data_IF_252242678376
#
_entry.id   IF_252242678376
#
_cell.length_a   1.000
_cell.length_b   1.000
_cell.length_c   1.000
_cell.angle_alpha   90.00
_cell.angle_beta   90.00
_cell.angle_gamma   90.00
#
_symmetry.space_group_name_H-M   'P 1'
#
loop_
_entity.id
_entity.type
_entity.pdbx_description
1 polymer ?
#
# COMPACT_ATOMS: atom_id res chain seq x y z
N UNK A 1 -13.07 -4.14 16.59
CA UNK A 1 -13.24 -5.08 17.50
C UNK A 1 -11.72 -4.85 18.96
N UNK A 2 -10.70 -4.31 17.90
CA UNK A 2 -9.76 -3.67 18.23
C UNK A 2 -9.80 -2.53 19.16
N UNK A 3 -10.42 -1.94 19.07
CA UNK A 3 -10.34 -0.38 19.97
C UNK A 3 -10.97 -0.14 20.76
N UNK A 4 -12.22 -0.68 20.98
CA UNK A 4 -13.20 -0.75 21.88
C UNK A 4 -13.09 -2.14 23.14
N UNK A 5 -12.06 -3.13 23.04
CA UNK A 5 -11.78 -4.36 23.82
C UNK A 5 -10.30 -3.77 24.32
N UNK A 6 -9.25 -3.43 23.19
CA UNK A 6 -8.25 -3.15 23.88
C UNK A 6 -7.66 -1.85 23.51
N UNK A 7 -8.56 -0.60 24.52
CA UNK A 7 -8.20 0.69 25.08
C UNK A 7 -8.45 0.97 26.27
N UNK A 8 -7.38 -0.16 27.21
CA UNK A 8 -7.08 0.20 28.43
C UNK A 8 -5.74 1.28 28.77
N UNK A 9 -5.53 1.54 29.93
CA UNK A 9 -4.28 2.22 29.97
C UNK A 9 -3.03 1.57 29.16
N UNK A 10 -2.86 0.34 29.17
CA UNK A 10 -1.81 -0.52 28.79
C UNK A 10 -1.60 -0.67 27.52
N UNK A 11 -2.96 0.20 26.44
CA UNK A 11 -3.22 -0.25 24.93
C UNK A 11 -3.09 1.46 24.52
N UNK A 12 -3.03 2.28 25.67
CA UNK A 12 -2.84 3.91 25.27
C UNK A 12 -4.38 4.45 25.66
N UNK A 13 -5.12 3.77 26.04
CA UNK A 13 -6.69 4.57 25.96
C UNK A 13 -7.39 4.70 27.56
N UNK A 14 -8.34 5.22 27.98
CA UNK A 14 -8.64 5.54 29.04
C UNK A 14 -10.18 4.06 29.72
N UNK A 15 -10.00 3.31 29.46
CA UNK A 15 -11.28 2.26 29.66
C UNK A 15 -10.61 1.81 30.97
N UNK A 16 -11.44 1.35 31.95
CA UNK A 16 -10.84 0.58 32.53
C UNK A 16 -11.01 -1.11 32.73
N UNK A 17 -11.13 -1.72 31.17
CA UNK A 17 -11.54 -2.83 31.24
C UNK A 17 -10.64 -3.48 29.61
N UNK A 18 -10.25 -4.51 29.85
CA UNK A 18 -9.25 -4.80 29.03
C UNK A 18 -9.52 -6.73 28.50
N UNK A 19 -9.76 -7.10 27.05
CA UNK A 19 -8.99 -8.08 26.64
C UNK A 19 -8.01 -8.63 26.43
N UNK A 20 -7.48 -10.07 26.91
CA UNK A 20 -6.59 -10.22 27.27
C UNK A 20 -5.72 -10.49 25.28
N UNK A 21 -4.49 -10.13 25.12
CA UNK A 21 -4.19 -10.93 23.36
C UNK A 21 -4.99 -12.04 22.89
N UNK A 22 -4.57 -13.24 24.10
CA UNK A 22 -4.89 -14.23 23.30
C UNK A 22 -6.43 -14.51 23.55
N UNK A 23 -7.04 -14.06 24.06
CA UNK A 23 -8.61 -14.68 24.14
C UNK A 23 -9.19 -13.55 22.54
N UNK A 24 -8.65 -12.34 22.32
CA UNK A 24 -8.29 -11.53 21.23
C UNK A 24 -8.35 -12.30 19.98
N UNK A 25 -6.90 -12.44 19.88
CA UNK A 25 -6.72 -13.85 18.99
C UNK A 25 -8.04 -15.50 18.83
N UNK A 26 -7.73 -15.52 19.78
CA UNK A 26 -9.21 -16.93 19.82
C UNK A 26 -10.59 -16.66 19.55
N UNK A 27 -11.22 -15.28 19.31
CA UNK A 27 -12.24 -14.70 18.80
C UNK A 27 -12.16 -14.78 17.01
N UNK A 28 -10.88 -13.97 17.11
CA UNK A 28 -10.52 -14.13 15.26
C UNK A 28 -10.01 -15.67 15.01
N UNK A 29 -9.73 -16.60 15.58
CA UNK A 29 -9.83 -17.57 15.11
C UNK A 29 -10.90 -18.69 14.76
N UNK A 30 -12.09 -18.37 15.39
CA UNK A 30 -13.28 -19.08 15.42
C UNK A 30 -13.52 -18.84 13.95
N UNK A 31 -13.88 -18.06 13.11
CA UNK A 31 -14.50 -17.80 11.65
C UNK A 31 -13.71 -18.08 11.14
N UNK A 32 -12.11 -18.31 11.03
CA UNK A 32 -10.90 -19.09 10.33
C UNK A 32 -11.31 -20.65 10.42
N UNK A 33 -11.68 -21.38 11.21
CA UNK A 33 -12.02 -22.31 11.43
C UNK A 33 -13.27 -22.56 10.83
N UNK A 34 -14.00 -22.38 10.90
CA UNK A 34 -15.43 -22.10 10.61
C UNK A 34 -15.05 -22.28 9.23
N UNK A 35 -14.32 -21.52 8.59
CA UNK A 35 -13.99 -21.20 6.75
C UNK A 35 -13.56 -22.76 6.24
N UNK A 36 -12.71 -23.14 7.34
CA UNK A 36 -12.07 -24.60 6.59
C UNK A 36 -13.19 -25.61 6.77
N UNK A 37 -14.10 -25.39 7.80
CA UNK A 37 -15.25 -26.59 7.76
C UNK A 37 -16.39 -26.19 6.35
N UNK A 38 -16.60 -25.27 6.12
CA UNK A 38 -17.07 -24.45 4.88
C UNK A 38 -16.57 -25.13 3.74
N UNK A 39 -15.40 -24.82 3.69
CA UNK A 39 -14.72 -25.37 2.24
C UNK A 39 -14.37 -26.95 2.48
N UNK A 40 -14.63 -27.44 3.33
CA UNK A 40 -14.45 -28.77 3.46
C UNK A 40 -15.68 -29.44 2.75
N UNK A 41 -16.58 -29.12 3.45
CA UNK A 41 -17.92 -29.78 3.52
C UNK A 41 -18.80 -29.29 1.98
N UNK A 42 -18.76 -27.90 1.18
CA UNK A 42 -19.76 -26.98 0.23
C UNK A 42 -18.71 -26.72 -0.80
N UNK A 43 -17.36 -26.59 -0.90
CA UNK A 43 -16.39 -26.52 -1.83
C UNK A 43 -16.31 -27.44 -2.86
N UNK A 44 -17.14 -27.78 -3.75
CA UNK A 44 -17.27 -28.78 -4.92
C UNK A 44 -15.78 -28.51 -5.98
N UNK A 45 -15.04 -28.69 -5.91
CA UNK A 45 -13.83 -28.01 -6.85
C UNK A 45 -14.18 -28.98 -8.17
N UNK A 46 -13.59 -28.20 -9.13
CA UNK A 46 -13.49 -29.17 -10.51
C UNK A 46 -12.27 -30.06 -10.61
N UNK A 47 -11.67 -31.01 -11.02
CA UNK A 47 -10.65 -31.57 -10.96
C UNK A 47 -10.39 -31.06 -12.56
N UNK A 48 -8.98 -30.39 -12.67
CA UNK A 48 -8.36 -29.77 -13.74
C UNK A 48 -7.08 -30.84 -14.14
N UNK A 49 -6.95 -31.03 -15.40
CA UNK A 49 -6.06 -31.69 -15.91
C UNK A 49 -4.54 -30.96 -15.60
N UNK A 50 -3.58 -31.94 -14.66
CA UNK A 50 -2.06 -31.78 -14.51
C UNK A 50 -1.24 -31.12 -15.68
N UNK A 51 -1.27 -29.56 -15.32
CA UNK A 51 0.23 -29.04 -16.15
C UNK A 51 1.42 -28.93 -15.59
N UNK A 52 2.24 -29.12 -16.52
CA UNK A 52 3.52 -29.05 -16.35
C UNK A 52 4.25 -27.86 -15.59
N UNK A 53 5.08 -27.83 -14.94
CA UNK A 53 5.75 -26.93 -14.26
C UNK A 53 6.38 -26.40 -15.16
N UNK A 54 7.01 -27.25 -16.32
CA UNK A 54 8.14 -26.28 -17.22
C UNK A 54 7.09 -25.72 -17.99
N UNK A 55 6.04 -25.62 -18.45
CA UNK A 55 5.15 -25.37 -19.42
C UNK A 55 4.59 -23.79 -19.19
N UNK A 56 4.22 -23.87 -17.22
CA UNK A 56 3.58 -22.94 -16.76
C UNK A 56 4.63 -21.86 -16.82
N UNK A 57 5.90 -22.37 -16.54
CA UNK A 57 6.91 -21.16 -16.57
C UNK A 57 7.18 -20.30 -17.72
N UNK A 58 7.14 -21.22 -18.79
CA UNK A 58 7.11 -20.80 -19.89
C UNK A 58 6.10 -20.02 -20.27
N UNK A 59 5.04 -20.26 -20.31
CA UNK A 59 3.66 -19.43 -20.34
C UNK A 59 3.57 -18.22 -19.50
N UNK A 60 4.11 -17.93 -18.16
CA UNK A 60 4.29 -16.99 -17.30
C UNK A 60 5.32 -15.97 -18.11
N UNK A 61 6.51 -16.52 -18.58
CA UNK A 61 7.76 -15.53 -19.39
C UNK A 61 6.89 -15.09 -20.43
N UNK A 62 6.80 -15.92 -21.50
CA UNK A 62 5.50 -15.18 -22.86
C UNK A 62 4.61 -14.25 -22.04
N UNK A 63 4.18 -14.16 -21.33
CA UNK A 63 3.25 -13.13 -21.04
C UNK A 63 3.90 -11.99 -20.43
N UNK A 64 4.83 -11.98 -20.10
CA UNK A 64 5.72 -10.96 -19.17
C UNK A 64 5.91 -10.14 -20.37
N UNK A 65 6.58 -10.91 -21.39
CA UNK A 65 7.46 -10.16 -22.70
C UNK A 65 5.81 -9.20 -23.46
N UNK A 66 5.31 -9.56 -23.34
CA UNK A 66 3.87 -8.35 -23.96
C UNK A 66 3.80 -7.37 -23.83
N UNK A 67 4.33 -6.33 -24.63
CA UNK A 67 4.23 -5.04 -24.29
C UNK A 67 3.39 -4.44 -23.48
N UNK A 68 1.72 -4.73 -22.83
CA UNK A 68 1.12 -4.16 -22.27
C UNK A 68 1.42 -5.00 -20.59
N UNK A 69 1.86 -6.03 -20.61
CA UNK A 69 1.77 -6.63 -19.27
C UNK A 69 3.05 -6.18 -18.57
N UNK A 70 4.38 -5.95 -19.58
CA UNK A 70 5.47 -5.65 -19.19
C UNK A 70 5.58 -3.76 -18.27
N UNK A 71 4.68 -3.46 -19.45
CA UNK A 71 4.13 -1.99 -19.06
C UNK A 71 3.69 -1.35 -18.10
N UNK A 72 2.23 -2.22 -17.73
CA UNK A 72 1.57 -2.19 -16.53
C UNK A 72 2.17 -2.71 -15.38
N UNK A 73 2.91 -3.34 -15.25
CA UNK A 73 4.18 -4.26 -14.16
C UNK A 73 4.55 -2.92 -13.64
N UNK A 74 5.77 -2.22 -14.43
CA UNK A 74 6.59 -1.22 -14.07
C UNK A 74 5.71 -0.03 -13.70
N UNK A 75 4.51 0.35 -14.41
CA UNK A 75 3.21 1.27 -13.91
C UNK A 75 3.11 0.73 -12.39
N UNK A 76 2.57 -0.25 -11.84
CA UNK A 76 2.14 -0.01 -10.61
C UNK A 76 3.43 -0.68 -9.69
N UNK A 77 4.55 -0.98 -10.01
CA UNK A 77 5.51 -0.91 -9.27
C UNK A 77 6.16 0.47 -8.67
N UNK A 78 6.41 1.15 -9.69
CA UNK A 78 6.69 2.41 -9.83
C UNK A 78 5.52 3.80 -9.04
N UNK A 79 4.52 3.31 -9.44
CA UNK A 79 3.40 4.17 -9.12
C UNK A 79 3.40 3.70 -7.41
N UNK A 80 2.93 2.76 -7.36
CA UNK A 80 2.77 1.97 -5.51
C UNK A 80 3.95 2.20 -4.92
N UNK A 81 5.24 2.54 -5.17
CA UNK A 81 6.52 2.82 -4.85
C UNK A 81 6.60 4.54 -4.45
N UNK A 82 6.32 4.77 -5.03
CA UNK A 82 6.36 6.75 -4.96
C UNK A 82 4.98 7.24 -4.19
N UNK A 83 3.75 6.76 -4.80
CA UNK A 83 2.84 7.06 -4.31
C UNK A 83 2.67 7.30 -2.88
N UNK A 84 3.10 5.34 -2.33
CA UNK A 84 2.26 5.37 -1.09
C UNK A 84 3.66 4.28 -0.37
N UNK A 85 4.55 3.83 -0.91
CA UNK A 85 6.29 3.16 -0.39
C UNK A 85 6.96 3.82 0.22
N UNK A 86 7.16 5.14 -0.11
CA UNK A 86 7.94 5.64 0.59
C UNK A 86 6.88 6.66 1.34
N UNK A 87 7.28 6.86 2.53
CA UNK A 87 6.31 7.28 3.80
C UNK A 87 7.42 8.44 4.95
N UNK A 88 6.46 8.31 5.57
CA UNK A 88 7.47 9.40 6.81
C UNK A 88 7.32 8.55 7.90
N UNK A 89 8.30 8.14 9.07
CA UNK A 89 8.40 7.68 10.32
C UNK A 89 7.67 8.57 11.10
N UNK A 90 7.24 10.35 10.94
CA UNK A 90 6.78 10.99 12.11
C UNK A 90 5.57 10.69 12.37
N UNK A 91 4.60 10.22 10.46
CA UNK A 91 3.28 10.16 10.92
C UNK A 91 2.91 9.38 12.27
N UNK A 92 3.18 8.60 12.48
CA UNK A 92 2.64 7.77 13.33
C UNK A 92 2.73 8.43 14.96
N UNK A 93 3.75 9.11 15.21
CA UNK A 93 3.93 9.75 16.23
C UNK A 93 3.26 10.92 15.97
N UNK A 94 3.28 11.56 15.02
CA UNK A 94 2.40 13.00 14.94
C UNK A 94 1.02 12.61 15.64
N UNK A 95 0.57 11.50 15.11
CA UNK A 95 -0.96 10.95 15.68
C UNK A 95 -0.98 10.74 17.09
N UNK A 96 -0.36 10.17 17.60
CA UNK A 96 -0.04 10.55 18.99
C UNK A 96 0.12 11.06 19.91
N UNK A 97 1.37 12.12 19.56
CA UNK A 97 1.71 13.17 20.48
C UNK A 97 1.60 14.22 20.19
N UNK A 98 1.40 14.82 18.95
CA UNK A 98 0.39 16.01 18.91
C UNK A 98 -0.68 16.07 18.63
N UNK A 99 -1.47 15.09 17.54
CA UNK A 99 -2.81 15.02 17.10
C UNK A 99 -3.91 14.50 19.09
N UNK A 100 -2.94 13.64 19.91
CA UNK A 100 -3.43 13.22 21.20
C UNK A 100 -4.60 12.26 20.72
N UNK A 101 -4.51 11.95 19.40
CA UNK A 101 -5.84 10.58 19.03
C UNK A 101 -5.49 9.50 19.90
N UNK A 102 -7.46 9.10 20.35
CA UNK A 102 -7.48 8.18 21.20
C UNK A 102 -8.04 6.96 20.53
N UNK A 103 -7.27 5.27 20.41
CA UNK A 103 -7.27 4.58 19.86
C UNK A 103 -8.81 4.11 19.72
N UNK A 104 -10.03 4.54 20.75
CA UNK A 104 -10.91 4.01 20.45
C UNK A 104 -11.31 4.97 18.73
N UNK A 105 -11.25 6.10 19.13
CA UNK A 105 -11.79 6.99 18.20
C UNK A 105 -11.07 7.05 16.52
N UNK A 106 -10.04 6.37 16.68
CA UNK A 106 -9.26 5.80 15.66
C UNK A 106 -9.73 4.70 14.92
N UNK A 107 -10.31 3.69 15.76
CA UNK A 107 -11.06 2.73 15.48
C UNK A 107 -12.85 2.52 15.01
N UNK A 108 -13.35 3.91 15.17
CA UNK A 108 -14.89 4.26 15.02
C UNK A 108 -14.32 4.58 13.59
N UNK A 109 -13.39 5.86 13.49
CA UNK A 109 -13.22 6.26 12.03
C UNK A 109 -12.73 5.43 10.58
N UNK A 110 -11.71 4.29 11.46
CA UNK A 110 -11.80 2.91 10.86
C UNK A 110 -12.87 2.24 9.94
N UNK A 111 -13.95 2.19 10.89
CA UNK A 111 -15.35 1.49 10.41
C UNK A 111 -15.73 2.47 9.47
N UNK A 112 -16.00 3.63 9.20
CA UNK A 112 -15.91 5.22 8.67
C UNK A 112 -15.21 4.82 7.06
N UNK A 113 -13.82 4.66 7.39
CA UNK A 113 -12.94 4.35 6.36
C UNK A 113 -13.41 3.02 5.33
N UNK A 114 -13.59 1.98 6.31
CA UNK A 114 -14.34 1.17 5.27
C UNK A 114 -15.49 1.16 4.53
N UNK A 115 -16.33 2.06 5.04
CA UNK A 115 -17.68 2.17 4.30
C UNK A 115 -17.26 3.03 3.44
N UNK A 116 -16.43 4.08 3.36
CA UNK A 116 -16.17 5.13 2.44
C UNK A 116 -15.38 3.99 1.42
N UNK A 117 -14.34 3.66 1.57
CA UNK A 117 -13.64 2.31 0.67
C UNK A 117 -14.75 1.69 0.15
N UNK A 118 -15.55 0.98 0.55
CA UNK A 118 -16.59 -0.12 -0.05
C UNK A 118 -17.22 0.76 -0.95
N UNK A 119 -17.94 2.35 -0.73
CA UNK A 119 -19.18 3.10 -1.62
C UNK A 119 -18.32 3.74 -2.62
N UNK A 120 -16.49 3.88 -2.04
CA UNK A 120 -16.39 4.50 -3.54
C UNK A 120 -15.69 3.16 -4.59
N UNK A 121 -15.47 1.57 -4.20
CA UNK A 121 -15.30 1.12 -4.99
C UNK A 121 -16.13 0.77 -5.63
N UNK A 122 -17.47 0.52 -4.97
CA UNK A 122 -19.02 0.51 -6.09
C UNK A 122 -19.02 1.43 -6.48
N UNK A 123 -18.97 2.86 -6.61
CA UNK A 123 -19.25 3.84 -7.46
C UNK A 123 -18.15 3.93 -8.75
N UNK A 124 -17.16 3.40 -8.43
CA UNK A 124 -16.14 3.42 -9.61
C UNK A 124 -16.30 2.11 -10.48
N UNK A 125 -16.59 1.28 -9.37
CA UNK A 125 -16.99 -0.29 -10.26
C UNK A 125 -18.48 -0.35 -11.31
N UNK A 126 -18.94 0.94 -10.45
CA UNK A 126 -20.83 0.69 -11.51
C UNK A 126 -20.81 1.99 -12.53
N UNK A 127 -19.79 2.90 -12.45
CA UNK A 127 -19.76 3.98 -13.29
C UNK A 127 -18.45 4.57 -13.93
N UNK A 128 -17.72 4.09 -13.36
CA UNK A 128 -16.16 4.35 -13.83
C UNK A 128 -15.70 3.15 -14.91
N UNK A 129 -16.49 2.60 -15.78
CA UNK A 129 -16.01 1.71 -16.58
C UNK A 129 -15.87 2.07 -17.74
N UNK A 130 -15.79 3.71 -18.15
CA UNK A 130 -16.12 4.29 -19.71
C UNK A 130 -15.08 5.54 -19.19
N UNK A 131 -14.24 5.96 -18.38
CA UNK A 131 -14.02 7.02 -17.16
C UNK A 131 -12.05 6.46 -18.14
N UNK A 132 -11.55 7.50 -18.44
CA UNK A 132 -9.60 7.43 -18.92
C UNK A 132 -8.91 6.99 -17.23
N UNK A 133 -8.95 6.17 -17.11
CA UNK A 133 -8.09 5.47 -15.70
C UNK A 133 -7.02 6.23 -15.43
N UNK A 134 -6.18 6.96 -16.75
CA UNK A 134 -5.14 8.13 -16.14
C UNK A 134 -5.79 8.83 -15.52
N UNK A 135 -6.59 9.82 -15.84
CA UNK A 135 -7.27 11.07 -15.19
C UNK A 135 -7.87 10.55 -14.26
N UNK A 136 -8.33 9.22 -13.61
CA UNK A 136 -9.19 9.41 -12.61
C UNK A 136 -7.97 8.80 -11.52
N UNK A 137 -7.27 8.25 -11.74
CA UNK A 137 -6.43 8.00 -10.73
C UNK A 137 -5.24 9.22 -10.45
N UNK A 138 -4.98 10.20 -11.79
CA UNK A 138 -4.19 11.30 -11.01
C UNK A 138 -5.11 12.44 -10.32
N UNK A 139 -6.36 12.39 -10.47
CA UNK A 139 -7.06 13.48 -10.42
C UNK A 139 -7.25 13.09 -8.50
N UNK A 140 -7.51 11.57 -8.44
CA UNK A 140 -7.72 10.94 -6.69
C UNK A 140 -6.93 11.51 -6.20
N UNK A 141 -5.45 10.66 -6.90
CA UNK A 141 -4.20 10.86 -5.46
C UNK A 141 -4.09 12.06 -5.72
N UNK A 142 -4.29 13.74 -6.51
CA UNK A 142 -3.52 14.78 -6.41
C UNK A 142 -4.04 15.34 -5.00
N UNK A 143 -5.72 15.08 -5.47
CA UNK A 143 -6.74 15.12 -4.44
C UNK A 143 -6.90 15.33 -3.22
N UNK A 144 -6.31 13.92 -3.08
CA UNK A 144 -6.12 13.19 -1.34
C UNK A 144 -4.95 13.82 -1.02
N UNK A 145 -3.85 13.98 -1.82
CA UNK A 145 -2.36 14.55 -1.23
C UNK A 145 -2.43 15.90 -1.29
N UNK A 146 -3.11 16.80 -1.69
CA UNK A 146 -3.37 18.35 -1.60
C UNK A 146 -4.35 18.34 0.33
N UNK A 147 -5.32 17.37 0.11
CA UNK A 147 -6.13 18.04 1.86
C UNK A 147 -5.06 17.07 2.48
N UNK A 148 -4.33 16.16 2.51
CA UNK A 148 -3.92 15.52 3.56
C UNK A 148 -2.72 16.42 3.97
N UNK A 149 -1.47 17.37 2.71
CA UNK A 149 -0.71 17.95 2.85
C UNK A 149 -1.24 19.14 3.93
N UNK A 150 -2.80 20.11 3.08
CA UNK A 150 -3.50 20.97 3.88
C UNK A 150 -3.18 20.51 5.82
N UNK A 151 -4.01 19.40 6.11
CA UNK A 151 -3.76 18.93 7.31
C UNK A 151 -3.25 18.85 8.32
N UNK A 152 -1.79 17.81 7.66
CA UNK A 152 -0.77 17.67 8.29
C UNK A 152 0.26 18.95 8.55
N UNK A 153 0.43 19.74 7.49
CA UNK A 153 1.12 21.16 7.60
C UNK A 153 -0.08 21.66 9.05
N UNK A 154 -0.69 21.93 9.09
CA UNK A 154 -1.44 23.24 9.99
C UNK A 154 -1.35 22.37 11.45
N UNK A 155 -1.02 20.92 11.10
CA UNK A 155 -1.03 19.97 12.68
C UNK A 155 0.59 20.07 13.48
N UNK A 156 1.62 19.98 12.39
CA UNK A 156 2.76 20.22 11.81
C UNK A 156 3.08 21.83 12.93
N UNK A 157 2.73 22.72 12.48
CA UNK A 157 3.02 24.09 12.58
C UNK A 157 1.80 24.72 13.54
N UNK A 158 1.64 23.52 14.73
CA UNK A 158 0.70 23.96 15.74
C UNK A 158 -0.70 25.01 15.35
N UNK A 159 -0.90 24.82 14.44
CA UNK A 159 -1.89 25.84 14.35
C UNK A 159 -3.60 25.05 14.49
N UNK A 160 -3.82 24.28 14.04
CA UNK A 160 -5.15 23.44 14.38
C UNK A 160 -4.34 21.56 14.79
N UNK A 161 -4.77 21.36 16.46
CA UNK A 161 -4.16 20.29 16.61
C UNK A 161 -5.45 19.71 17.28
N UNK A 162 -6.29 19.57 16.46
CA UNK A 162 -7.67 18.58 16.93
C UNK A 162 -7.63 16.80 16.42
N UNK A 163 -8.09 16.48 17.39
CA UNK A 163 -8.28 15.26 17.26
C UNK A 163 -8.69 14.38 15.89
N UNK A 164 -10.03 15.48 15.88
CA UNK A 164 -10.92 15.20 14.94
C UNK A 164 -10.83 15.58 13.25
N UNK A 165 -9.65 16.69 13.54
CA UNK A 165 -9.23 17.01 12.49
C UNK A 165 -8.51 16.46 12.05
N UNK A 166 -7.54 15.96 12.64
CA UNK A 166 -6.60 14.96 12.29
C UNK A 166 -6.77 13.56 11.78
N UNK A 167 -7.73 12.97 12.12
CA UNK A 167 -8.55 11.72 11.75
C UNK A 167 -9.56 12.20 10.52
N UNK A 168 -9.87 12.80 10.26
CA UNK A 168 -10.28 13.32 8.91
C UNK A 168 -9.35 12.73 7.42
N UNK A 169 -8.10 13.20 8.16
CA UNK A 169 -6.88 12.69 7.25
C UNK A 169 -6.85 11.63 6.59
N UNK A 170 -6.73 10.17 6.81
CA UNK A 170 -6.79 8.79 6.56
C UNK A 170 -8.41 8.65 5.56
N UNK A 171 -9.32 9.05 5.86
CA UNK A 171 -10.52 9.03 5.04
C UNK A 171 -10.48 9.59 3.76
N UNK A 172 -9.32 10.30 3.76
CA UNK A 172 -9.60 11.07 2.31
C UNK A 172 -8.50 10.53 1.71
N UNK A 173 -7.32 9.59 2.01
CA UNK A 173 -6.60 9.12 1.23
C UNK A 173 -7.05 7.58 0.97
N UNK A 174 -7.72 7.02 1.59
CA UNK A 174 -8.56 6.24 1.04
C UNK A 174 -9.39 5.88 0.05
N UNK A 175 -10.11 6.96 -0.48
CA UNK A 175 -10.40 7.54 -1.31
C UNK A 175 -9.36 7.20 -2.87
N UNK A 176 -8.13 7.82 -3.29
CA UNK A 176 -7.34 7.10 -4.19
C UNK A 176 -7.07 5.77 -4.10
N UNK A 177 -6.68 5.01 -2.29
CA UNK A 177 -6.41 3.64 -2.75
C UNK A 177 -7.79 3.18 -3.45
N UNK A 178 -8.96 3.10 -2.74
CA UNK A 178 -9.71 2.39 -3.55
C UNK A 178 -10.02 2.44 -5.02
N UNK A 179 -9.76 3.76 -5.53
CA UNK A 179 -10.28 4.21 -6.94
C UNK A 179 -8.80 2.97 -7.98
N UNK A 180 -7.37 2.96 -7.31
CA UNK A 180 -6.07 2.72 -7.77
C UNK A 180 -6.55 1.15 -7.76
N UNK A 181 -7.07 0.52 -6.59
CA UNK A 181 -7.85 -0.69 -6.54
C UNK A 181 -8.54 -1.07 -7.46
N UNK A 182 -9.73 -0.46 -7.89
CA UNK A 182 -10.89 -0.54 -8.81
C UNK A 182 -9.81 -0.83 -10.48
N UNK A 183 -9.39 0.35 -10.84
CA UNK A 183 -8.18 0.96 -11.87
C UNK A 183 -7.87 -0.74 -12.11
N UNK A 184 -6.83 -0.87 -10.87
CA UNK A 184 -5.51 -2.16 -10.75
C UNK A 184 -6.61 -3.32 -11.36
N UNK A 185 -8.01 -3.83 -10.70
CA UNK A 185 -8.36 -5.15 -11.18
C UNK A 185 -8.95 -4.93 -12.51
N UNK A 186 -9.69 -3.91 -12.98
CA UNK A 186 -10.14 -3.84 -14.50
C UNK A 186 -8.81 -4.06 -15.66
N UNK A 187 -7.38 -3.90 -15.35
CA UNK A 187 -6.22 -3.98 -15.80
C UNK A 187 -5.64 -5.13 -15.94
N UNK A 188 -5.93 -6.16 -14.73
CA UNK A 188 -5.91 -7.51 -14.34
C UNK A 188 -6.69 -8.33 -15.11
N UNK A 189 -7.82 -7.88 -15.11
CA UNK A 189 -8.94 -8.86 -15.93
C UNK A 189 -8.79 -8.53 -17.44
N UNK A 190 -8.08 -7.46 -18.05
CA UNK A 190 -8.58 -7.04 -19.52
C UNK A 190 -7.13 -7.73 -20.11
N UNK A 191 -5.97 -7.52 -19.12
CA UNK A 191 -4.49 -8.61 -19.49
C UNK A 191 -4.95 -9.93 -19.46
N UNK A 192 -5.91 -10.79 -19.01
CA UNK A 192 -5.59 -12.04 -17.97
C UNK A 192 -6.09 -12.44 -19.91
N UNK A 193 -5.56 -13.31 -20.37
CA UNK A 193 -5.94 -14.43 -21.54
C UNK A 193 -6.66 -15.51 -20.77
N UNK A 194 -7.13 -16.32 -21.65
CA UNK A 194 -7.98 -17.35 -21.38
C UNK A 194 -7.09 -18.61 -20.57
N UNK A 195 -7.93 -18.63 -19.43
CA UNK A 195 -6.56 -19.77 -18.56
C UNK A 195 -5.90 -19.19 -18.15
N UNK A 196 -5.16 -18.11 -17.91
CA UNK A 196 -4.01 -17.36 -16.99
C UNK A 196 -4.64 -16.33 -16.09
N UNK A 197 -5.89 -16.33 -16.04
CA UNK A 197 -6.14 -15.17 -14.93
C UNK A 197 -5.94 -14.92 -13.52
N UNK A 198 -5.49 -16.02 -13.23
CA UNK A 198 -5.10 -16.59 -11.55
C UNK A 198 -3.30 -15.97 -11.61
N UNK A 199 -2.63 -16.54 -13.20
CA UNK A 199 -0.96 -15.30 -13.10
C UNK A 199 -1.33 -14.62 -13.17
N UNK A 200 -1.92 -13.82 -13.99
CA UNK A 200 -1.89 -12.17 -14.25
C UNK A 200 -2.06 -11.31 -12.80
N UNK A 201 -3.24 -12.11 -11.94
CA UNK A 201 -3.60 -11.67 -10.72
C UNK A 201 -2.54 -11.82 -9.86
N UNK A 202 -1.84 -12.61 -9.37
CA UNK A 202 -1.01 -13.21 -8.77
C UNK A 202 0.21 -11.92 -8.98
N UNK A 203 1.23 -11.91 -10.52
CA UNK A 203 2.00 -11.37 -10.92
C UNK A 203 1.56 -9.84 -10.41
N UNK A 204 0.79 -9.32 -10.97
CA UNK A 204 0.50 -7.92 -10.91
C UNK A 204 0.20 -7.44 -9.29
N UNK A 205 -0.69 -8.34 -8.29
CA UNK A 205 -0.54 -8.25 -6.60
C UNK A 205 0.67 -8.50 -6.53
N UNK A 206 1.60 -8.90 -6.65
CA UNK A 206 2.98 -8.99 -6.46
C UNK A 206 3.80 -8.22 -6.49
N UNK A 207 3.97 -7.24 -8.10
CA UNK A 207 3.79 -5.61 -8.34
C UNK A 207 3.55 -4.62 -7.19
N UNK A 208 2.25 -4.96 -7.46
CA UNK A 208 1.67 -4.00 -6.14
C UNK A 208 2.01 -3.77 -4.87
N UNK A 209 2.30 -4.72 -4.31
CA UNK A 209 2.73 -4.98 -2.92
C UNK A 209 4.61 -5.20 -2.54
N UNK A 210 5.28 -5.54 -3.42
CA UNK A 210 6.62 -5.31 -3.65
C UNK A 210 7.08 -3.90 -2.76
N UNK A 211 6.43 -2.88 -3.26
CA UNK A 211 6.87 -1.44 -2.81
C UNK A 211 6.63 -1.01 -1.75
N UNK A 212 5.58 -1.55 -1.40
CA UNK A 212 5.59 -1.16 0.44
C UNK A 212 6.66 -1.71 1.29
N UNK A 213 7.30 -2.84 1.06
CA UNK A 213 8.44 -3.46 1.83
C UNK A 213 9.82 -2.34 1.12
N UNK A 214 9.95 -2.37 -0.04
CA UNK A 214 11.33 -1.48 -0.76
C UNK A 214 11.13 -0.38 -0.16
N UNK A 215 9.83 0.57 0.27
CA UNK A 215 9.77 1.65 0.40
C UNK A 215 9.94 2.25 1.42
N UNK A 216 9.41 1.28 2.53
CA UNK A 216 10.29 1.34 4.21
C UNK A 216 11.25 0.90 4.01
N UNK A 217 11.93 0.44 3.17
CA UNK A 217 13.95 0.40 3.62
C UNK A 217 14.31 1.73 3.21
N UNK A 218 13.79 2.42 1.57
CA UNK A 218 14.54 3.20 1.31
C UNK A 218 13.65 4.57 2.67
N UNK A 219 12.48 4.80 3.21
CA UNK A 219 12.06 5.59 4.08
C UNK A 219 13.13 5.29 5.49
N UNK A 220 13.37 4.21 6.01
CA UNK A 220 14.41 3.94 6.90
C UNK A 220 15.91 4.91 6.35
N UNK A 221 16.48 4.97 5.90
CA UNK A 221 17.42 5.07 4.91
C UNK A 221 17.28 6.46 5.28
N UNK A 222 16.55 7.59 4.50
CA UNK A 222 16.51 8.46 4.77
C UNK A 222 16.00 9.17 5.83
N UNK A 223 15.26 8.62 6.38
CA UNK A 223 15.11 8.80 7.89
C UNK A 223 16.79 9.04 8.44
N UNK A 224 17.18 8.20 8.39
CA UNK A 224 18.38 8.13 9.60
C UNK A 224 19.10 9.96 10.06
N UNK A 225 18.83 10.39 9.00
CA UNK A 225 19.55 12.02 8.53
C UNK A 225 18.10 13.16 9.43
N UNK A 226 17.22 12.62 9.50
CA UNK A 226 16.56 13.06 10.46
C UNK A 226 15.58 13.35 11.74
N UNK A 227 15.41 14.28 12.36
CA UNK A 227 15.11 14.03 14.11
C UNK A 227 13.65 13.69 14.27
N UNK A 228 13.57 12.59 13.72
CA UNK A 228 11.83 11.94 13.92
C UNK A 228 11.66 11.09 14.69
N UNK A 229 12.62 10.88 15.47
CA UNK A 229 12.13 9.84 16.58
C UNK A 229 11.02 10.05 17.28
N UNK A 230 10.67 9.06 18.12
CA UNK A 230 10.09 9.39 19.42
C UNK A 230 10.15 10.39 20.26
N UNK A 231 11.24 10.06 20.73
CA UNK A 231 11.61 11.09 21.70
C UNK A 231 12.14 12.60 21.17
N UNK A 232 12.53 13.17 19.64
CA UNK A 232 12.01 13.80 19.27
C UNK A 232 11.15 14.99 19.14
N UNK A 233 10.29 13.95 18.61
CA UNK A 233 8.50 14.35 18.23
C UNK A 233 7.83 14.37 19.82
N UNK A 234 8.63 14.20 20.81
CA UNK A 234 7.57 14.76 22.28
C UNK A 234 8.42 16.08 22.59
N UNK A 235 9.72 16.47 22.26
CA UNK A 235 10.33 17.69 22.63
C UNK A 235 9.11 19.16 21.76
N UNK A 236 8.68 18.87 21.09
CA UNK A 236 7.84 19.18 19.83
C UNK A 236 8.66 21.02 19.75
N UNK A 237 10.12 20.62 19.66
CA UNK A 237 10.59 22.03 19.33
C UNK A 237 11.03 22.25 17.34
N UNK A 238 10.80 24.03 16.98
CA UNK A 238 10.85 24.21 15.70
C UNK A 238 11.77 23.56 15.00
N UNK A 239 12.83 23.30 15.54
CA UNK A 239 14.06 21.81 14.41
C UNK A 239 13.18 21.06 14.16
N UNK A 240 12.53 19.74 15.23
CA UNK A 240 11.67 19.02 14.76
C UNK A 240 10.71 19.40 14.07
N UNK A 241 9.48 20.14 13.96
CA UNK A 241 8.59 20.15 13.61
C UNK A 241 9.46 20.38 11.93
N UNK A 242 10.21 21.33 11.69
CA UNK A 242 10.93 21.52 10.09
C UNK A 242 11.49 20.12 9.93
N UNK A 243 12.12 19.51 10.46
CA UNK A 243 12.68 17.95 10.13
C UNK A 243 10.98 16.81 9.63
N UNK A 244 9.38 17.27 10.21
CA UNK A 244 8.91 16.29 9.96
C UNK A 244 8.27 17.32 8.71
N UNK A 245 7.96 18.71 8.65
CA UNK A 245 8.05 18.77 7.42
C UNK A 245 8.63 18.96 6.20
N UNK A 246 9.70 18.77 6.75
CA UNK A 246 10.90 17.93 5.33
C UNK A 246 10.08 16.72 4.98
N UNK A 247 9.98 15.33 5.97
CA UNK A 247 9.86 14.19 5.64
C UNK A 247 8.53 13.95 4.87
N UNK A 248 7.39 15.04 4.68
CA UNK A 248 6.46 15.19 4.44
C UNK A 248 6.44 15.84 3.02
N UNK A 249 7.39 16.61 2.74
CA UNK A 249 7.64 17.28 1.31
C UNK A 249 8.40 15.95 0.69
N UNK A 250 8.92 15.35 0.94
CA UNK A 250 9.47 14.42 0.38
C UNK A 250 8.78 13.65 -0.23
N UNK A 251 7.85 13.06 0.02
CA UNK A 251 6.42 12.07 0.25
C UNK A 251 5.73 12.78 -0.64
N UNK A 252 4.96 13.70 -0.82
CA UNK A 252 4.17 14.67 -1.62
C UNK A 252 4.99 14.96 -2.96
N UNK A 253 6.04 15.20 -2.55
CA UNK A 253 6.90 15.51 -4.14
C UNK A 253 7.57 14.03 -4.71
N UNK A 254 7.28 12.57 -3.87
CA UNK A 254 7.36 11.23 -4.91
C UNK A 254 6.11 10.95 -4.93
N UNK A 255 4.88 11.23 -4.80
CA UNK A 255 3.54 11.60 -4.95
C UNK A 255 3.22 11.90 -6.39
N UNK A 256 3.58 12.96 -6.53
CA UNK A 256 3.39 13.78 -7.79
C UNK A 256 4.35 12.83 -9.14
N UNK A 257 5.41 12.77 -8.11
CA UNK A 257 6.60 11.97 -9.27
C UNK A 257 5.45 10.99 -10.19
N UNK A 258 4.71 9.83 -8.74
CA UNK A 258 4.24 9.18 -9.51
C UNK A 258 3.31 9.31 -10.33
N UNK A 259 2.33 10.67 -10.33
CA UNK A 259 1.25 10.66 -11.34
C UNK A 259 1.66 10.81 -12.36
N UNK A 260 3.30 11.21 -13.01
CA UNK A 260 3.99 11.48 -14.08
C UNK A 260 4.30 9.64 -14.71
N UNK A 261 3.87 8.90 -13.97
CA UNK A 261 4.35 7.79 -14.22
C UNK A 261 2.95 7.17 -15.08
N UNK A 262 2.06 7.27 -15.13
CA UNK A 262 0.39 7.16 -15.10
C UNK A 262 0.52 7.25 -16.76
N UNK A 263 1.47 8.27 -17.50
CA UNK A 263 1.55 7.88 -18.69
C UNK A 263 1.61 6.93 -19.60
N UNK A 264 2.16 5.44 -18.60
CA UNK A 264 2.71 4.43 -19.04
C UNK A 264 1.22 3.34 -19.26
N UNK A 265 0.91 3.71 -18.32
CA UNK A 265 -0.49 2.85 -18.24
C UNK A 265 -1.55 3.05 -19.19
N UNK A 266 -2.47 2.14 -19.70
CA UNK A 266 -3.05 2.21 -20.64
C UNK A 266 -4.34 3.15 -20.43
N UNK A 267 -4.89 4.38 -21.22
CA UNK A 267 -6.01 5.11 -20.82
C UNK A 267 -7.29 4.19 -20.52
N UNK A 268 -7.57 3.44 -21.50
CA UNK A 268 -8.79 2.94 -21.44
C UNK A 268 -9.02 0.99 -21.74
N UNK A 269 -9.70 0.24 -21.37
CA UNK A 269 -10.02 -1.29 -22.11
C UNK A 269 -9.73 -1.40 -23.88
N UNK A 270 -10.08 -0.26 -24.42
CA UNK A 270 -9.84 -0.52 -25.64
C UNK A 270 -8.56 0.15 -26.14
N UNK A 271 -7.68 0.39 -25.24
CA UNK A 271 -6.13 0.70 -25.91
C UNK A 271 -5.36 -0.69 -25.19
N UNK A 272 -5.77 -1.10 -24.06
CA UNK A 272 -5.22 -2.74 -23.50
C UNK A 272 -5.36 -3.79 -24.61
N UNK A 273 -6.79 -3.71 -25.36
CA UNK A 273 -7.50 -4.12 -26.55
C UNK A 273 -6.30 -4.84 -27.93
N UNK A 274 -6.01 -3.54 -27.92
CA UNK A 274 -5.01 -3.04 -29.36
C UNK A 274 -3.87 -3.38 -28.74
N UNK A 275 -3.48 -2.75 -27.72
CA UNK A 275 -2.04 -3.45 -27.22
C UNK A 275 -1.93 -4.71 -27.56
N UNK A 276 -2.69 -5.79 -27.00
CA UNK A 276 -2.55 -6.60 -26.99
C UNK A 276 -2.57 -7.69 -28.36
N UNK A 277 -3.84 -6.86 -29.11
CA UNK A 277 -3.59 -7.97 -30.49
C UNK A 277 -2.49 -7.28 -31.14
N UNK A 278 -1.70 -6.11 -31.22
CA UNK A 278 -0.68 -5.66 -32.07
C UNK A 278 0.34 -5.48 -31.52
N UNK A 279 0.73 -6.07 -30.39
CA UNK A 279 1.62 -5.82 -29.24
C UNK A 279 3.12 -6.62 -29.94
N UNK A 280 4.22 -6.06 -29.96
CA UNK A 280 5.42 -6.84 -29.96
C UNK A 280 5.54 -7.74 -28.80
N UNK A 281 6.52 -8.84 -29.15
CA UNK A 281 6.98 -9.20 -27.82
C UNK A 281 8.15 -9.01 -27.72
N UNK A 282 8.86 -8.54 -26.06
CA UNK A 282 9.82 -8.12 -25.97
C UNK A 282 10.84 -8.86 -24.63
N UNK A 283 11.55 -10.13 -25.51
CA UNK A 283 12.61 -11.04 -24.31
C UNK A 283 13.34 -10.61 -23.40
N UNK A 284 13.59 -9.68 -23.58
CA UNK A 284 15.02 -8.78 -22.96
C UNK A 284 14.69 -8.25 -22.09
N UNK A 285 13.43 -7.30 -22.22
CA UNK A 285 12.74 -6.73 -21.33
C UNK A 285 11.83 -7.37 -20.02
N UNK A 286 11.25 -8.38 -20.71
CA UNK A 286 10.68 -9.32 -19.78
C UNK A 286 11.47 -9.88 -18.76
N UNK A 287 12.87 -10.78 -19.48
CA UNK A 287 13.82 -11.41 -18.33
C UNK A 287 14.47 -10.21 -16.94
N UNK A 288 14.52 -8.93 -17.76
CA UNK A 288 14.94 -7.73 -17.22
C UNK A 288 14.32 -7.60 -15.59
N UNK A 289 13.24 -7.76 -16.21
CA UNK A 289 11.78 -7.33 -15.25
C UNK A 289 11.39 -8.37 -13.86
N UNK A 290 11.98 -9.83 -14.37
CA UNK A 290 11.54 -10.70 -13.77
C UNK A 290 13.32 -10.88 -12.65
N UNK A 291 14.48 -10.43 -13.42
CA UNK A 291 15.67 -10.23 -12.14
C UNK A 291 15.56 -9.19 -11.43
N UNK A 292 14.82 -8.27 -11.87
CA UNK A 292 15.27 -6.53 -10.90
C UNK A 292 14.03 -7.17 -9.69
N UNK A 293 12.76 -7.66 -10.27
CA UNK A 293 11.94 -7.79 -9.06
C UNK A 293 12.70 -8.74 -8.09
N UNK A 294 12.77 -10.02 -8.40
CA UNK A 294 13.52 -10.89 -7.74
C UNK A 294 14.90 -10.40 -6.62
N UNK A 295 15.88 -9.44 -7.39
CA UNK A 295 16.59 -8.88 -6.78
C UNK A 295 15.99 -7.74 -5.49
N UNK A 296 14.94 -7.21 -5.88
CA UNK A 296 14.49 -6.34 -4.64
C UNK A 296 13.52 -6.95 -3.78
N UNK A 297 13.14 -8.29 -4.33
CA UNK A 297 12.31 -9.22 -3.19
C UNK A 297 13.28 -9.57 -2.04
N UNK A 298 14.62 -10.17 -2.85
CA UNK A 298 15.58 -10.58 -2.38
C UNK A 298 16.05 -9.47 -0.94
N UNK A 299 16.60 -7.85 -1.39
CA UNK A 299 16.93 -6.63 -0.77
C UNK A 299 16.08 -6.65 0.35
N UNK A 300 14.93 -6.67 0.02
CA UNK A 300 13.45 -5.93 0.76
C UNK A 300 13.17 -7.09 2.00
N UNK A 301 13.54 -8.23 1.73
CA UNK A 301 13.31 -9.11 2.28
C UNK A 301 14.47 -9.56 3.67
N UNK A 302 15.39 -9.25 3.04
CA UNK A 302 17.37 -9.18 4.21
C UNK A 302 16.86 -7.52 4.49
N UNK A 303 16.65 -6.86 4.34
CA UNK A 303 16.33 -5.27 5.24
C UNK A 303 15.34 -5.39 6.25
N UNK A 304 13.89 -5.93 5.94
CA UNK A 304 13.20 -6.61 6.78
C UNK A 304 13.94 -7.25 8.45
N UNK A 305 14.40 -8.41 7.75
CA UNK A 305 14.94 -9.42 8.85
C UNK A 305 16.59 -8.79 9.47
N UNK A 306 17.05 -7.96 9.31
CA UNK A 306 18.06 -7.10 9.45
C UNK A 306 17.11 -6.04 11.10
N UNK A 307 15.99 -5.85 10.37
CA UNK A 307 15.54 -4.65 11.39
C UNK A 307 15.02 -5.32 12.53
N UNK A 308 15.28 -7.04 12.62
CA UNK A 308 14.52 -7.26 13.50
C UNK A 308 15.46 -8.09 14.83
N UNK A 309 16.40 -8.21 14.61
CA UNK A 309 17.37 -8.76 15.32
C UNK A 309 18.21 -7.14 15.32
N UNK A 310 18.65 -7.19 17.00
CA UNK A 310 19.40 -6.29 17.56
C UNK A 310 20.57 -5.51 17.16
N UNK A 311 21.55 -6.88 16.40
CA UNK A 311 22.92 -7.49 15.75
C UNK A 311 23.15 -6.63 14.92
N UNK A 312 21.74 -6.28 13.99
CA UNK A 312 21.76 -6.45 12.37
C UNK A 312 21.19 -4.73 12.24
N UNK A 313 20.53 -4.33 13.62
CA UNK A 313 19.60 -3.53 13.51
C UNK A 313 20.31 -1.50 13.11
N UNK A 314 21.56 -1.84 13.65
CA UNK A 314 22.77 -0.20 13.25
C UNK A 314 23.03 -0.52 12.23
N UNK A 315 22.82 -1.53 10.98
CA UNK A 315 22.95 -1.43 9.51
C UNK A 315 22.47 -0.50 8.93
N UNK A 316 23.06 0.38 7.76
CA UNK A 316 22.60 1.88 7.27
C UNK A 316 21.39 1.22 6.68
N UNK A 317 21.25 0.17 6.17
CA UNK A 317 19.91 -0.78 5.21
C UNK A 317 18.99 -0.86 6.45
N UNK A 318 19.22 -1.39 7.54
CA UNK A 318 18.26 -1.20 8.94
C UNK A 318 17.36 -0.15 8.67
N UNK A 319 17.92 1.19 8.70
CA UNK A 319 17.65 2.24 9.33
C UNK A 319 18.46 2.61 10.56
N UNK A 320 19.83 1.83 10.57
CA UNK A 320 20.21 2.28 11.44
C UNK A 320 21.14 3.42 11.78
N UNK A 321 21.78 4.16 12.58
CA UNK A 321 22.62 5.47 12.39
C UNK A 321 24.02 4.89 11.93
N UNK A 322 24.19 3.34 12.18
CA UNK A 322 25.88 2.83 12.40
C UNK A 322 25.75 2.58 13.60
N UNK A 323 26.46 1.81 13.79
CA UNK A 323 27.03 1.45 15.16
C UNK A 323 29.01 1.89 14.86
#
# INVERSE_FOLDING_TARGET
MSGFLMSSERYGGKFGFDISVNAYFGVLAVPVVVNVFLVFFFMKDRKRRTIHFATYFNDVYELIQKRAVWQVMIFYFMFNLLASGIGSLAGNYIQVYWAHVEPVNSAVVGVITYIILATTVFAVGRWGTHWNWRFILVISTLSGVVIDAIVQYLTIYDIVRNQWFYIGVPLTSDVPEAVQFVVSTFVIVELAGDGNEGLMYGLLTTMGNLPATFGKMVTNVYSTQLKVTKADIETDTAEVRNHAAYSYLVVYGTTVLACCWVVILPPQKAAVKEMLQHGAKYPIIGALIIVLTSVILCVSVTAIMMTMFEATSCYLLAGGQGC
#
